data_IF_722249919389
#
_entry.id   IF_722249919389
#
_cell.length_a   1.000
_cell.length_b   1.000
_cell.length_c   1.000
_cell.angle_alpha   90.00
_cell.angle_beta   90.00
_cell.angle_gamma   90.00
#
_symmetry.space_group_name_H-M   'P 1'
#
loop_
_entity.id
_entity.type
_entity.pdbx_description
1 polymer ?
#
# COMPACT_ATOMS: atom_id res chain seq x y z
N UNK A 1 -15.38 -4.76 -11.17
CA UNK A 1 -14.08 -4.53 -10.02
C UNK A 1 -13.91 -3.55 -10.05
N UNK A 2 -12.97 -2.71 -9.38
CA UNK A 2 -12.39 -1.12 -8.98
C UNK A 2 -12.71 -0.47 -10.39
N UNK A 3 -12.47 -0.59 -11.71
CA UNK A 3 -12.80 0.08 -13.00
C UNK A 3 -14.07 0.37 -13.20
N UNK A 4 -15.33 -0.75 -12.68
CA UNK A 4 -16.57 -0.35 -12.83
C UNK A 4 -17.51 0.32 -11.52
N UNK A 5 -16.50 1.01 -10.62
CA UNK A 5 -17.51 2.00 -9.84
C UNK A 5 -16.81 3.47 -9.87
N UNK A 6 -17.83 4.08 -9.99
CA UNK A 6 -17.76 5.88 -10.57
C UNK A 6 -18.15 6.55 -9.33
N UNK A 7 -18.66 6.19 -8.46
CA UNK A 7 -19.50 6.98 -7.36
C UNK A 7 -18.98 6.70 -6.08
N UNK A 8 -17.66 6.38 -5.79
CA UNK A 8 -16.97 6.42 -4.01
C UNK A 8 -15.47 6.34 -4.74
N UNK A 9 -14.32 6.64 -4.09
CA UNK A 9 -13.53 7.03 -4.39
C UNK A 9 -12.67 5.55 -4.38
N UNK A 10 -12.81 4.64 -3.18
CA UNK A 10 -12.09 3.32 -2.76
C UNK A 10 -12.92 2.67 -2.54
N UNK A 11 -12.37 1.37 -3.01
CA UNK A 11 -13.18 0.08 -2.38
C UNK A 11 -11.98 -0.87 -1.50
N UNK A 12 -12.10 -1.76 -0.69
CA UNK A 12 -11.49 -2.45 0.11
C UNK A 12 -11.87 -3.83 -0.27
N UNK A 13 -11.34 -4.73 -0.19
CA UNK A 13 -11.15 -6.07 0.17
C UNK A 13 -9.88 -6.55 1.21
N UNK A 14 -10.59 -7.18 2.15
CA UNK A 14 -11.94 -8.07 1.83
C UNK A 14 -13.02 -6.76 2.68
N UNK A 15 -14.96 -6.83 2.02
CA UNK A 15 -15.78 -5.90 2.72
C UNK A 15 -15.89 -6.19 3.80
N UNK A 16 -16.05 -6.94 4.22
CA UNK A 16 -16.19 -7.22 5.59
C UNK A 16 -15.39 -7.19 6.67
N UNK A 17 -15.50 -6.69 7.88
CA UNK A 17 -14.54 -6.60 8.76
C UNK A 17 -13.04 -5.21 8.91
N UNK A 18 -13.26 -4.50 7.91
CA UNK A 18 -12.73 -3.23 7.52
C UNK A 18 -13.30 -2.06 7.60
N UNK A 19 -12.89 -1.47 8.62
CA UNK A 19 -13.52 -0.38 9.19
C UNK A 19 -12.26 0.90 9.20
N UNK A 20 -12.04 1.97 7.78
CA UNK A 20 -11.17 2.69 7.45
C UNK A 20 -10.49 3.48 8.89
N UNK A 21 -11.43 3.64 9.96
CA UNK A 21 -10.67 3.99 10.95
C UNK A 21 -10.02 3.23 11.93
N UNK A 22 -10.15 1.51 11.82
CA UNK A 22 -9.93 0.94 12.66
C UNK A 22 -8.97 0.31 11.95
N UNK A 23 -8.18 0.07 10.94
CA UNK A 23 -7.30 0.49 9.87
C UNK A 23 -6.49 1.05 10.44
N UNK A 24 -6.70 2.51 10.15
CA UNK A 24 -5.83 3.73 10.45
C UNK A 24 -4.93 3.42 11.77
N UNK A 25 -6.30 2.96 13.04
CA UNK A 25 -5.61 2.68 14.66
C UNK A 25 -4.66 1.77 14.94
N UNK A 26 -4.74 0.82 13.31
CA UNK A 26 -3.46 -0.44 14.04
C UNK A 26 -2.21 -0.03 13.75
N UNK A 27 -1.38 -0.53 14.12
CA UNK A 27 -0.35 -0.35 14.34
C UNK A 27 0.80 -1.22 13.21
N UNK A 28 -0.38 -1.53 12.17
CA UNK A 28 0.17 -1.74 10.63
C UNK A 28 0.69 -0.36 9.79
N UNK A 29 0.16 -0.95 8.61
CA UNK A 29 1.24 0.26 6.98
C UNK A 29 0.41 -0.37 5.81
N UNK A 30 0.74 0.44 4.96
CA UNK A 30 0.39 0.25 3.96
C UNK A 30 1.67 0.13 2.62
N UNK A 31 1.83 -1.06 1.82
CA UNK A 31 2.57 -0.67 0.57
C UNK A 31 1.80 0.19 -0.57
N UNK A 32 2.44 1.51 -1.25
CA UNK A 32 1.40 1.64 -2.12
C UNK A 32 2.31 1.83 -3.63
N UNK A 33 0.76 1.29 -4.02
CA UNK A 33 1.45 0.85 -5.67
C UNK A 33 0.69 1.90 -6.76
N UNK A 34 1.45 2.92 -7.43
CA UNK A 34 0.42 3.57 -8.44
C UNK A 34 0.34 3.55 -9.67
N UNK A 35 -0.56 3.26 -10.22
CA UNK A 35 -1.49 3.16 -11.26
C UNK A 35 -1.13 3.92 -12.38
N UNK A 36 -1.16 5.76 -11.84
CA UNK A 36 -1.00 6.63 -12.95
C UNK A 36 -2.06 6.57 -13.60
N UNK A 37 -3.87 6.07 -13.28
CA UNK A 37 -4.85 6.29 -14.22
C UNK A 37 -5.67 4.65 -14.93
N UNK A 38 -4.13 4.30 -14.76
CA UNK A 38 -4.46 2.92 -15.47
C UNK A 38 -5.43 1.99 -14.59
N UNK A 39 -6.51 1.98 -15.04
CA UNK A 39 -7.85 1.31 -14.14
C UNK A 39 -7.49 -0.29 -14.89
N UNK A 40 -6.93 -0.77 -15.79
CA UNK A 40 -6.84 -1.98 -16.23
C UNK A 40 -5.35 -2.58 -15.11
N UNK A 41 -4.54 -1.80 -14.86
CA UNK A 41 -3.28 -2.27 -13.99
C UNK A 41 -4.19 -2.42 -12.56
N UNK A 42 -5.08 -1.50 -12.06
CA UNK A 42 -5.94 -1.58 -10.87
C UNK A 42 -6.49 -2.83 -10.58
N UNK A 43 -7.49 -3.10 -11.67
CA UNK A 43 -7.88 -4.21 -11.91
C UNK A 43 -7.16 -5.44 -11.60
N UNK A 44 -6.39 -5.19 -12.61
CA UNK A 44 -4.95 -7.07 -12.14
C UNK A 44 -5.02 -6.82 -10.91
N UNK A 45 -4.20 -6.12 -10.46
CA UNK A 45 -3.71 -6.24 -8.85
C UNK A 45 -4.56 -6.43 -8.19
N UNK A 46 -6.60 -5.91 -8.18
CA UNK A 46 -7.31 -6.05 -7.14
C UNK A 46 -7.57 -7.42 -7.39
N UNK A 47 -7.59 -8.15 -8.29
CA UNK A 47 -7.89 -9.97 -8.52
C UNK A 47 -6.26 -10.72 -8.01
N UNK A 48 -5.31 -10.27 -8.61
CA UNK A 48 -4.08 -11.43 -7.80
C UNK A 48 -3.95 -11.15 -6.50
N UNK A 49 -3.79 -9.89 -5.44
CA UNK A 49 -4.07 -9.99 -4.52
C UNK A 49 -4.16 -10.31 -3.77
N UNK A 50 -5.46 -10.41 -3.84
CA UNK A 50 -6.38 -11.51 -2.67
C UNK A 50 -6.05 -12.96 -2.11
N UNK A 51 -4.84 -13.51 -3.30
CA UNK A 51 -4.33 -14.54 -2.41
C UNK A 51 -3.20 -14.29 -1.55
N UNK A 52 -3.10 -12.79 -1.18
CA UNK A 52 -2.07 -12.53 0.04
C UNK A 52 -2.69 -12.30 1.23
N UNK A 53 -4.13 -11.82 0.78
CA UNK A 53 -4.69 -11.83 2.47
C UNK A 53 -5.08 -13.07 2.57
N UNK A 54 -5.82 -14.44 1.76
CA UNK A 54 -6.04 -15.76 1.64
C UNK A 54 -5.03 -16.40 3.02
N UNK A 55 -3.47 -16.02 2.53
CA UNK A 55 -2.43 -16.97 3.16
C UNK A 55 -2.01 -15.78 4.43
N UNK A 56 -2.66 -14.74 4.78
CA UNK A 56 -2.18 -13.80 5.93
C UNK A 56 -0.99 -12.61 5.82
N UNK A 57 0.04 -13.03 4.56
CA UNK A 57 0.63 -12.21 4.31
C UNK A 57 0.13 -10.38 4.03
N UNK A 58 -0.96 -10.43 3.96
CA UNK A 58 -1.93 -9.11 3.78
C UNK A 58 -3.36 -9.17 4.78
N UNK A 59 -3.42 -7.80 5.44
CA UNK A 59 -4.52 -7.75 5.99
C UNK A 59 -5.87 -7.83 5.11
N UNK A 60 -5.29 -6.35 4.37
CA UNK A 60 -6.71 -5.98 3.47
C UNK A 60 -5.74 -5.53 1.85
N UNK A 61 -6.49 -4.96 1.15
CA UNK A 61 -6.14 -4.13 0.03
C UNK A 61 -7.63 -2.92 -0.01
N UNK A 62 -7.14 -1.43 -0.34
CA UNK A 62 -7.65 -1.01 -0.54
C UNK A 62 -7.29 -0.25 -2.07
N UNK A 63 -8.28 -0.04 -2.64
CA UNK A 63 -7.98 0.39 -4.51
C UNK A 63 -8.51 1.57 -4.47
N UNK A 64 -8.09 2.59 -5.57
CA UNK A 64 -9.12 3.28 -6.15
C UNK A 64 -10.03 3.11 -7.15
N UNK A 65 -10.82 3.61 -7.16
CA UNK A 65 -11.81 3.08 -8.13
C UNK A 65 -11.62 3.68 -9.42
N UNK A 66 -12.61 4.30 -10.86
CA UNK A 66 -12.98 4.73 -11.76
C UNK A 66 -13.31 6.32 -11.17
N UNK A 67 -13.81 6.50 -10.37
CA UNK A 67 -14.35 8.06 -9.72
C UNK A 67 -13.19 8.94 -9.86
N UNK A 68 -12.40 8.90 -9.38
CA UNK A 68 -11.22 9.60 -9.49
C UNK A 68 -9.92 8.85 -10.40
N UNK A 69 -9.97 9.13 -11.87
CA UNK A 69 -8.49 8.38 -12.88
C UNK A 69 -7.58 9.11 -12.96
N UNK A 70 -7.25 9.78 -12.24
CA UNK A 70 -5.99 10.93 -12.23
C UNK A 70 -4.83 10.13 -11.49
N UNK A 71 -5.37 9.34 -10.35
CA UNK A 71 -4.04 9.19 -9.74
C UNK A 71 -3.68 8.01 -9.20
N UNK A 72 -4.89 7.18 -9.43
CA UNK A 72 -5.16 5.85 -9.15
C UNK A 72 -4.24 4.97 -8.45
N UNK A 73 -4.47 3.89 -6.89
CA UNK A 73 -3.78 3.80 -6.00
C UNK A 73 -4.03 2.47 -5.34
N UNK A 74 -3.49 1.34 -5.54
CA UNK A 74 -3.67 -0.24 -4.70
C UNK A 74 -2.77 -0.10 -3.21
N UNK A 75 -3.64 0.32 -2.43
CA UNK A 75 -2.96 0.06 -0.59
C UNK A 75 -3.08 -1.27 -0.53
N UNK A 76 -1.82 -2.60 0.25
CA UNK A 76 -1.73 -2.99 0.71
C UNK A 76 -1.46 -3.21 1.84
N UNK A 77 -2.37 -3.25 2.82
CA UNK A 77 -2.57 -3.30 4.54
C UNK A 77 -1.34 -4.20 4.61
N UNK A 78 -0.71 -4.54 5.77
CA UNK A 78 0.28 -5.29 6.81
C UNK A 78 -0.04 -5.19 8.35
N UNK A 79 0.10 -6.29 9.32
CA UNK A 79 -0.53 -6.26 10.68
C UNK A 79 -0.18 -5.37 11.13
N UNK A 80 1.33 -5.39 10.98
CA UNK A 80 2.65 -4.74 11.83
C UNK A 80 3.80 -3.98 10.77
N UNK A 81 3.88 -2.55 11.66
CA UNK A 81 5.05 -1.55 10.39
C UNK A 81 6.01 -1.99 11.08
N UNK A 82 6.51 -2.39 12.48
CA UNK A 82 7.54 -2.84 13.48
C UNK A 82 8.21 -3.92 13.08
N UNK A 83 8.09 -4.86 12.45
CA UNK A 83 8.06 -6.09 12.13
C UNK A 83 8.76 -6.48 10.91
N UNK A 84 9.95 -5.67 10.16
CA UNK A 84 10.40 -5.68 8.89
C UNK A 84 11.00 -6.77 8.27
N UNK A 85 10.94 -7.76 8.46
CA UNK A 85 10.71 -9.11 7.61
C UNK A 85 9.73 -9.43 7.69
N UNK A 86 8.53 -8.79 7.84
CA UNK A 86 7.32 -9.49 7.13
C UNK A 86 6.81 -8.44 6.20
N UNK A 87 7.01 -6.81 6.93
CA UNK A 87 7.19 -6.04 6.21
C UNK A 87 7.59 -6.32 4.08
N UNK A 88 8.64 -6.44 4.39
CA UNK A 88 9.34 -6.94 3.75
C UNK A 88 9.09 -8.14 2.38
N UNK A 89 8.14 -9.49 3.05
CA UNK A 89 7.95 -10.40 2.75
C UNK A 89 6.94 -10.12 2.02
N UNK A 90 5.91 -9.02 2.43
CA UNK A 90 4.92 -8.67 1.82
C UNK A 90 5.07 -7.82 0.91
N UNK A 91 6.25 -7.26 0.51
CA UNK A 91 6.53 -6.29 -0.65
C UNK A 91 6.85 -7.00 -1.74
N UNK A 92 8.01 -8.44 -1.34
CA UNK A 92 8.52 -9.57 -2.07
C UNK A 92 7.61 -10.33 -3.03
N UNK A 93 6.08 -10.78 -1.74
CA UNK A 93 5.04 -11.11 -2.04
C UNK A 93 4.02 -10.63 -3.39
N UNK A 94 4.08 -9.31 -3.29
CA UNK A 94 3.08 -8.45 -3.80
C UNK A 94 4.29 -8.37 -5.66
N UNK A 95 5.30 -8.03 -5.41
CA UNK A 95 6.13 -8.00 -6.64
C UNK A 95 6.44 -9.46 -7.52
N UNK A 96 6.20 -10.75 -7.04
CA UNK A 96 6.19 -12.04 -7.45
C UNK A 96 4.24 -11.66 -8.27
N UNK A 97 3.12 -11.59 -7.70
CA UNK A 97 2.09 -10.92 -8.56
C UNK A 97 1.59 -10.23 -9.23
N UNK A 98 2.24 -8.97 -8.94
CA UNK A 98 2.11 -7.95 -9.87
C UNK A 98 3.83 -7.22 -10.52
N UNK A 99 3.74 -7.02 -11.83
CA UNK A 99 4.42 -6.78 -12.66
C UNK A 99 4.65 -4.94 -12.25
N UNK A 100 5.23 -4.69 -11.16
CA UNK A 100 5.27 -3.18 -10.72
C UNK A 100 6.48 -2.85 -10.52
N UNK A 101 6.89 -1.87 -11.49
CA UNK A 101 8.18 -1.66 -12.31
C UNK A 101 9.03 -0.58 -11.04
N UNK A 102 8.22 0.04 -10.82
CA UNK A 102 8.23 1.50 -9.63
C UNK A 102 8.58 0.92 -8.69
N UNK A 103 9.48 1.84 -7.60
CA UNK A 103 9.70 2.01 -6.32
C UNK A 103 8.16 2.36 -5.50
N UNK A 104 8.46 0.84 -4.49
CA UNK A 104 7.07 0.63 -3.52
C UNK A 104 7.49 1.93 -2.23
N UNK A 105 6.76 2.13 -1.75
CA UNK A 105 7.06 3.03 -0.38
C UNK A 105 5.64 2.91 0.49
N UNK A 106 6.23 2.29 1.63
CA UNK A 106 5.33 1.48 3.01
C UNK A 106 5.50 3.05 3.50
N UNK A 107 3.92 3.20 4.21
CA UNK A 107 3.70 4.54 5.40
C UNK A 107 3.03 3.55 6.21
N UNK A 108 3.34 4.11 7.49
CA UNK A 108 2.52 3.61 8.70
C UNK A 108 1.19 3.75 8.78
N UNK A 109 0.09 3.62 9.58
CA UNK A 109 -1.38 3.86 9.58
C UNK A 109 -1.47 4.88 10.41
N UNK A 110 -0.65 4.94 11.23
CA UNK A 110 -0.50 6.59 12.31
C UNK A 110 -0.14 7.92 11.73
N UNK A 111 1.28 7.44 10.52
CA UNK A 111 1.41 8.48 9.95
C UNK A 111 0.37 9.12 8.76
N UNK A 112 -0.55 8.41 8.30
CA UNK A 112 -1.89 8.51 8.00
C UNK A 112 -2.91 9.11 8.73
N UNK A 113 -3.32 8.79 9.83
CA UNK A 113 -4.18 9.46 10.62
C UNK A 113 -4.14 10.62 11.52
N UNK A 114 -2.51 10.75 11.49
CA UNK A 114 -2.07 12.30 11.45
C UNK A 114 -1.96 13.21 10.81
N UNK A 115 -3.07 12.64 9.59
CA UNK A 115 -2.84 13.68 8.50
C UNK A 115 -1.64 14.13 8.01
N UNK A 116 -0.20 13.77 8.08
CA UNK A 116 0.48 13.53 7.40
C UNK A 116 0.56 13.42 5.71
N UNK A 117 0.24 14.33 4.90
CA UNK A 117 0.65 14.67 3.68
C UNK A 117 1.67 15.44 2.90
N UNK A 118 1.91 14.80 2.01
CA UNK A 118 3.21 16.23 1.39
C UNK A 118 2.67 17.34 1.58
N UNK A 119 1.30 17.65 1.51
CA UNK A 119 0.68 19.17 0.99
C UNK A 119 0.86 19.97 2.55
N UNK A 120 1.20 19.18 3.39
CA UNK A 120 0.65 19.93 5.04
C UNK A 120 2.47 20.11 5.53
N UNK A 121 3.19 20.07 4.34
CA UNK A 121 4.86 20.15 4.40
C UNK A 121 5.61 18.97 4.77
N UNK A 122 5.08 17.52 5.57
CA UNK A 122 5.83 16.66 5.70
C UNK A 122 6.34 15.58 4.68
N UNK A 123 7.33 16.16 4.48
CA UNK A 123 7.95 15.04 3.51
C UNK A 123 8.53 13.89 2.97
N UNK A 124 8.30 13.67 4.12
CA UNK A 124 8.88 12.10 4.84
C UNK A 124 8.08 11.12 5.61
N UNK A 125 7.17 10.62 4.59
CA UNK A 125 5.98 10.08 5.50
C UNK A 125 6.47 8.37 5.68
N UNK A 126 6.79 8.05 4.50
CA UNK A 126 7.37 6.59 4.18
C UNK A 126 8.61 6.12 4.96
N UNK A 127 8.23 4.97 5.36
CA UNK A 127 9.60 4.55 6.60
C UNK A 127 10.46 3.18 5.93
N UNK A 128 9.36 2.51 4.87
CA UNK A 128 10.02 1.67 4.44
C UNK A 128 10.69 2.05 2.67
N UNK A 129 11.36 1.97 2.02
CA UNK A 129 11.23 0.97 0.63
C UNK A 129 11.52 0.01 -0.14
N UNK A 130 10.55 -0.50 -0.74
CA UNK A 130 10.93 -1.62 -1.69
C UNK A 130 11.65 -1.61 -3.57
N UNK A 131 12.47 -1.66 -4.14
CA UNK A 131 13.00 -1.24 -5.32
C UNK A 131 12.36 -2.66 -5.94
N UNK A 132 12.39 -2.36 -7.07
CA UNK A 132 12.25 -2.91 -8.23
C UNK A 132 12.96 -4.60 -8.19
N UNK A 133 14.49 -4.50 -7.88
CA UNK A 133 15.89 -5.57 -8.23
C UNK A 133 16.04 -5.89 -6.43
N UNK A 134 14.24 -5.87 -5.69
CA UNK A 134 14.65 -6.55 -4.73
C UNK A 134 14.87 -6.15 -3.34
N UNK A 135 15.75 -5.06 -3.70
CA UNK A 135 16.47 -4.00 -2.53
C UNK A 135 15.79 -3.27 -1.95
N UNK A 136 15.92 -3.23 -0.18
CA UNK A 136 14.88 -3.12 0.93
C UNK A 136 15.47 -2.33 1.47
N UNK A 137 14.72 -1.31 1.99
CA UNK A 137 15.60 -0.27 2.69
C UNK A 137 14.46 0.78 3.95
N UNK A 138 15.22 0.64 4.83
CA UNK A 138 14.62 1.48 5.87
C UNK A 138 15.08 3.00 5.80
N UNK A 139 14.09 3.96 6.54
CA UNK A 139 14.64 5.55 6.56
C UNK A 139 15.14 5.64 8.23
N UNK A 140 16.41 6.29 8.41
CA UNK A 140 17.05 6.52 9.58
C UNK A 140 16.43 8.35 10.11
N UNK A 141 16.65 8.26 11.16
CA UNK A 141 16.59 9.64 12.02
C UNK A 141 16.41 10.80 11.11
N UNK A 142 17.35 10.69 10.39
CA UNK A 142 18.37 11.97 9.21
C UNK A 142 17.58 11.70 8.03
N UNK A 143 16.32 11.22 7.56
CA UNK A 143 15.70 10.75 6.34
C UNK A 143 16.52 9.85 5.62
N UNK A 144 17.62 9.32 5.89
CA UNK A 144 18.82 8.64 4.91
C UNK A 144 17.87 7.65 4.55
N UNK A 145 17.91 6.69 3.40
CA UNK A 145 17.83 5.52 2.96
C UNK A 145 18.65 4.53 3.55
N UNK A 146 18.72 3.42 4.51
CA UNK A 146 19.62 2.65 4.61
C UNK A 146 19.37 1.21 3.85
N UNK A 147 20.37 0.46 3.83
CA UNK A 147 19.71 -1.05 3.36
C UNK A 147 19.60 -1.85 4.36
N UNK A 148 18.30 -2.83 4.55
CA UNK A 148 18.62 -3.93 5.74
C UNK A 148 17.85 -4.93 5.05
#
# INVERSE_FOLDING_TARGET
LPSDIDHIDYIYYPVQGVNEEDEEKRKGGKWLLFAEGDLERIDHRWIVLQSLIENGTLVCIKSSTAFDREKGVTMCYTSASDKEEEVKRAADEIRKLVNYEYVMFYKTNAASAEGEYKDAGKKEISIYMHTFEGGFYKRDKYNRWNSI
#
